data_IF_270910073671
#
_entry.id   IF_270910073671
#
_cell.length_a   1.000
_cell.length_b   1.000
_cell.length_c   1.000
_cell.angle_alpha   90.00
_cell.angle_beta   90.00
_cell.angle_gamma   90.00
#
_symmetry.space_group_name_H-M   'P 1'
#
loop_
_entity.id
_entity.type
_entity.pdbx_description
1 polymer ?
#
# COMPACT_ATOMS: atom_id res chain seq x y z
N UNK A 1 -2.16 -12.48 0.54
CA UNK A 1 -3.47 -13.08 -0.46
C UNK A 1 -3.70 -11.70 -1.61
N UNK A 2 -4.15 -10.79 -1.37
CA UNK A 2 -4.58 -9.81 -2.36
C UNK A 2 -3.54 -9.51 -3.59
N UNK A 3 -2.05 -9.26 -2.96
CA UNK A 3 -1.10 -9.09 -4.46
C UNK A 3 -1.57 -10.25 -5.21
N UNK A 4 -1.56 -11.28 -5.51
CA UNK A 4 -1.51 -12.86 -5.98
C UNK A 4 -2.82 -12.89 -6.83
N UNK A 5 -3.76 -11.80 -6.00
CA UNK A 5 -4.91 -12.08 -6.56
C UNK A 5 -5.01 -11.15 -8.25
N UNK A 6 -4.05 -9.81 -7.57
CA UNK A 6 -4.25 -8.74 -8.54
C UNK A 6 -3.41 -9.32 -9.67
N UNK A 7 -1.94 -9.48 -9.53
CA UNK A 7 -1.31 -10.03 -10.62
C UNK A 7 -1.76 -11.02 -10.96
N UNK A 8 -2.71 -11.84 -10.73
CA UNK A 8 -3.29 -13.20 -11.47
C UNK A 8 -4.18 -11.99 -12.55
N UNK A 9 -4.64 -10.95 -12.50
CA UNK A 9 -5.73 -10.14 -12.86
C UNK A 9 -4.94 -9.17 -14.10
N UNK A 10 -3.97 -8.64 -13.43
CA UNK A 10 -3.37 -7.41 -14.29
C UNK A 10 -1.65 -8.33 -14.99
N UNK A 11 -1.57 -9.26 -15.99
CA UNK A 11 -0.37 -9.95 -16.28
C UNK A 11 0.59 -9.44 -16.33
N UNK A 12 0.57 -8.15 -17.16
CA UNK A 12 1.56 -6.78 -17.63
C UNK A 12 2.17 -7.06 -16.59
N UNK A 13 1.73 -6.41 -14.95
CA UNK A 13 2.62 -6.25 -14.13
C UNK A 13 2.80 -6.99 -13.39
N UNK A 14 2.36 -8.38 -13.26
CA UNK A 14 3.51 -9.75 -13.28
C UNK A 14 4.21 -10.39 -14.25
N UNK A 15 4.40 -10.08 -15.80
CA UNK A 15 5.61 -10.12 -16.31
C UNK A 15 6.97 -9.68 -15.81
N UNK A 16 6.29 -8.02 -15.81
CA UNK A 16 7.55 -6.92 -15.33
C UNK A 16 7.84 -7.08 -13.70
N UNK A 17 7.52 -7.99 -12.81
CA UNK A 17 7.71 -8.28 -11.76
C UNK A 17 8.45 -9.57 -12.08
N UNK A 18 8.23 -10.83 -12.54
CA UNK A 18 8.96 -11.67 -12.72
C UNK A 18 10.53 -11.03 -13.76
N UNK A 19 10.53 -10.57 -14.72
CA UNK A 19 11.56 -9.69 -15.58
C UNK A 19 12.67 -9.06 -15.02
N UNK A 20 12.17 -8.50 -13.65
CA UNK A 20 12.82 -7.25 -12.75
C UNK A 20 13.54 -8.74 -11.87
N UNK A 21 12.56 -9.61 -11.29
CA UNK A 21 13.15 -10.53 -10.11
C UNK A 21 14.52 -11.76 -11.15
N UNK A 22 14.23 -11.87 -12.22
CA UNK A 22 15.11 -12.53 -13.20
C UNK A 22 16.29 -12.15 -13.33
N UNK A 23 15.91 -11.11 -13.73
CA UNK A 23 17.31 -9.85 -14.05
C UNK A 23 18.24 -9.51 -12.78
N UNK A 24 17.96 -9.56 -11.48
CA UNK A 24 18.52 -9.22 -10.29
C UNK A 24 19.46 -10.67 -10.01
N UNK A 25 18.63 -11.87 -10.20
CA UNK A 25 18.78 -13.14 -9.40
C UNK A 25 19.00 -14.22 -9.96
N UNK A 26 18.84 -14.08 -11.85
CA UNK A 26 18.71 -15.65 -12.42
C UNK A 26 17.99 -16.68 -11.44
N UNK A 27 18.44 -17.43 -11.66
CA UNK A 27 17.91 -18.68 -11.05
C UNK A 27 18.98 -18.90 -9.65
N UNK A 28 18.93 -18.21 -9.41
CA UNK A 28 20.14 -18.04 -7.71
C UNK A 28 18.52 -17.77 -6.87
N UNK A 29 18.72 -18.07 -5.43
CA UNK A 29 18.18 -17.84 -4.46
C UNK A 29 18.10 -16.15 -4.35
N UNK A 30 17.16 -15.36 -4.12
CA UNK A 30 17.13 -14.12 -3.34
C UNK A 30 17.92 -13.68 -2.69
N UNK A 31 18.59 -12.71 -2.32
CA UNK A 31 19.56 -12.39 -1.24
C UNK A 31 19.17 -10.64 -0.67
N UNK A 32 19.43 -10.71 0.53
CA UNK A 32 18.68 -9.69 1.47
C UNK A 32 19.10 -8.21 0.60
N UNK A 33 20.14 -8.13 0.37
CA UNK A 33 20.97 -7.15 -0.50
C UNK A 33 20.21 -6.58 -2.15
N UNK A 34 20.03 -7.67 -2.51
CA UNK A 34 18.76 -7.63 -4.04
C UNK A 34 17.73 -7.52 -3.37
N UNK A 35 17.15 -7.89 -2.65
CA UNK A 35 15.77 -7.71 -2.04
C UNK A 35 15.87 -6.25 -2.28
N UNK A 36 16.18 -5.50 -1.21
CA UNK A 36 15.88 -4.02 -1.75
C UNK A 36 15.99 -3.10 -2.90
N UNK A 37 16.55 -3.76 -3.90
CA UNK A 37 16.19 -3.24 -5.15
C UNK A 37 15.88 -3.62 -6.22
N UNK A 38 14.63 -4.63 -5.84
CA UNK A 38 13.29 -4.53 -6.65
C UNK A 38 12.28 -3.51 -6.73
N UNK A 39 12.26 -2.47 -7.88
CA UNK A 39 11.39 -1.45 -7.14
C UNK A 39 10.19 -1.85 -8.00
N UNK A 40 10.22 -2.90 -9.19
CA UNK A 40 8.65 -3.30 -9.40
C UNK A 40 7.79 -4.01 -8.79
N UNK A 41 8.61 -4.70 -7.80
CA UNK A 41 8.13 -5.38 -6.66
C UNK A 41 7.32 -4.68 -5.52
N UNK A 42 8.89 -3.87 -5.39
CA UNK A 42 8.35 -2.84 -4.48
C UNK A 42 6.35 -1.39 -4.31
N UNK A 43 6.82 -1.37 -5.84
CA UNK A 43 5.47 -0.61 -6.63
C UNK A 43 4.76 -1.57 -6.44
N UNK A 44 4.34 -2.38 -6.59
CA UNK A 44 3.00 -3.59 -6.54
C UNK A 44 2.79 -3.82 -5.08
N UNK A 45 3.77 -3.76 -4.41
CA UNK A 45 3.24 -4.72 -3.02
C UNK A 45 2.89 -2.81 -2.27
N UNK A 46 3.42 -1.92 -2.59
CA UNK A 46 2.73 -0.49 -1.89
C UNK A 46 1.42 -0.45 -2.45
N UNK A 47 1.43 -0.90 -3.93
CA UNK A 47 -0.41 -0.37 -4.41
C UNK A 47 -1.31 -1.35 -3.85
N UNK A 48 -0.87 -2.72 -3.82
CA UNK A 48 -1.88 -3.48 -2.96
C UNK A 48 -2.02 -3.14 -1.83
N UNK A 49 -0.72 -2.80 -0.61
CA UNK A 49 -1.21 -2.46 0.52
C UNK A 49 -2.24 -1.30 0.40
N UNK A 50 -2.28 -0.02 -0.63
CA UNK A 50 -2.94 1.28 -0.42
C UNK A 50 -4.38 0.38 -0.77
N UNK A 51 -4.52 -0.36 -2.11
CA UNK A 51 -6.17 -0.52 -1.88
C UNK A 51 -6.69 -1.88 -1.67
N UNK A 52 -6.03 -2.44 -0.30
CA UNK A 52 -6.20 -3.66 0.35
C UNK A 52 -5.34 -3.89 1.55
N UNK A 53 -5.28 -2.47 2.38
CA UNK A 53 -4.75 -3.11 3.96
C UNK A 53 -5.39 -3.98 4.82
N UNK A 54 -3.96 -4.53 5.05
CA UNK A 54 -4.43 -5.86 6.02
C UNK A 54 -4.94 -5.65 7.38
N UNK A 55 -4.56 -4.53 8.30
CA UNK A 55 -5.02 -4.31 9.23
C UNK A 55 -6.18 -2.66 9.74
N UNK A 56 -6.48 -2.77 10.58
CA UNK A 56 -7.30 -1.34 11.01
C UNK A 56 -6.51 -0.48 12.10
N UNK A 57 -6.62 0.82 11.73
CA UNK A 57 -6.38 1.23 12.96
C UNK A 57 -7.26 1.97 13.87
N UNK A 58 -7.61 1.90 15.37
CA UNK A 58 -8.26 2.05 16.26
C UNK A 58 -7.51 2.98 17.10
N UNK A 59 -7.60 3.80 17.73
CA UNK A 59 -7.32 4.40 18.89
C UNK A 59 -8.20 4.65 20.51
N UNK A 60 -7.47 4.89 21.39
CA UNK A 60 -8.36 5.44 22.93
C UNK A 60 -7.99 6.77 23.05
N UNK A 61 -8.72 7.83 23.28
CA UNK A 61 -8.43 8.58 23.44
C UNK A 61 -8.16 8.66 25.12
N UNK A 62 -7.08 8.86 25.79
CA UNK A 62 -6.42 9.25 26.78
C UNK A 62 -6.84 10.25 27.88
N UNK A 63 -6.81 10.93 27.12
CA UNK A 63 -7.12 12.42 27.84
C UNK A 63 -8.31 13.16 26.49
N UNK A 64 -9.09 14.72 27.28
CA UNK A 64 -9.84 15.33 26.02
C UNK A 64 -9.09 16.03 25.26
N UNK A 65 -8.87 15.76 24.19
CA UNK A 65 -8.47 16.53 22.78
C UNK A 65 -9.09 17.33 21.95
N UNK A 66 -8.70 17.72 21.22
CA UNK A 66 -9.42 18.73 20.14
C UNK A 66 -8.52 18.48 18.73
N UNK A 67 -9.24 17.76 17.62
CA UNK A 67 -8.65 17.45 16.45
C UNK A 67 -9.19 18.19 15.54
N UNK A 68 -8.40 19.63 14.85
CA UNK A 68 -9.07 20.39 14.17
C UNK A 68 -10.86 21.03 14.87
N UNK A 69 -11.47 20.84 14.56
CA UNK A 69 -12.78 21.74 14.98
C UNK A 69 -14.05 20.40 15.95
N UNK A 70 -12.85 19.18 16.16
CA UNK A 70 -13.57 18.30 16.48
C UNK A 70 -13.04 17.62 17.94
N UNK A 71 -13.79 17.87 18.78
CA UNK A 71 -13.88 17.40 20.60
C UNK A 71 -13.81 16.16 20.40
N UNK A 72 -12.53 15.33 21.32
CA UNK A 72 -12.74 14.27 21.29
C UNK A 72 -12.70 13.78 22.70
N UNK A 73 -13.89 13.01 24.03
CA UNK A 73 -13.58 13.30 25.05
C UNK A 73 -12.42 11.90 25.82
N UNK A 74 -12.23 11.80 26.76
CA UNK A 74 -11.19 10.81 27.59
C UNK A 74 -12.38 9.31 27.10
N UNK A 75 -11.61 8.46 26.64
CA UNK A 75 -12.25 7.15 27.26
C UNK A 75 -12.83 6.71 25.74
N UNK A 76 -13.19 7.56 24.62
CA UNK A 76 -13.49 7.23 23.40
C UNK A 76 -12.99 6.50 22.71
N UNK A 77 -13.20 5.64 21.53
CA UNK A 77 -12.42 4.91 20.99
C UNK A 77 -12.13 5.84 19.21
N UNK A 78 -11.92 6.22 18.59
CA UNK A 78 -11.27 6.65 17.31
C UNK A 78 -10.67 5.15 16.52
N UNK A 79 -11.63 5.14 15.49
CA UNK A 79 -11.18 4.12 14.39
C UNK A 79 -11.13 4.96 12.80
N UNK A 80 -9.56 4.89 12.31
CA UNK A 80 -9.25 5.76 11.52
C UNK A 80 -9.81 4.45 10.45
N UNK A 81 -10.76 4.72 9.32
CA UNK A 81 -10.66 4.00 7.91
C UNK A 81 -9.93 3.81 6.90
N UNK A 82 -8.67 3.31 7.11
CA UNK A 82 -7.65 3.32 6.30
C UNK A 82 -7.94 2.76 4.86
N UNK A 83 -8.63 2.11 4.27
CA UNK A 83 -9.24 2.06 3.23
C UNK A 83 -10.06 2.75 2.14
N UNK A 84 -10.97 3.90 2.99
CA UNK A 84 -11.69 4.31 2.40
C UNK A 84 -10.78 5.67 2.58
N UNK A 85 -9.65 6.23 3.32
CA UNK A 85 -8.31 7.01 3.04
C UNK A 85 -7.44 7.12 1.98
N UNK A 86 -7.75 5.64 1.50
CA UNK A 86 -6.78 5.00 0.67
C UNK A 86 -7.02 5.42 -0.52
N UNK A 87 -8.48 5.09 -0.91
CA UNK A 87 -9.38 5.17 -2.00
C UNK A 87 -10.11 6.43 -2.28
N UNK A 88 -9.49 7.84 -1.74
CA UNK A 88 -10.23 8.63 -1.77
C UNK A 88 -10.25 9.45 -3.05
N UNK A 89 -10.82 9.92 -4.21
CA UNK A 89 -10.33 9.97 -5.19
C UNK A 89 -9.82 11.55 -5.36
N UNK A 90 -10.49 12.74 -4.18
CA UNK A 90 -9.71 13.65 -3.23
C UNK A 90 -8.64 13.60 -3.32
N UNK A 91 -8.21 13.00 -2.67
CA UNK A 91 -6.54 12.73 -2.46
C UNK A 91 -5.99 11.86 -3.12
N UNK A 92 -6.36 10.83 -4.05
CA UNK A 92 -5.54 9.76 -5.08
C UNK A 92 -5.97 10.30 -6.16
N UNK A 93 -7.08 11.05 -6.79
CA UNK A 93 -7.14 11.22 -7.93
C UNK A 93 -8.56 10.47 -8.55
N UNK A 94 -8.88 10.35 -9.85
CA UNK A 94 -9.66 9.76 -10.20
C UNK A 94 -9.79 8.12 -10.46
N UNK A 95 -8.91 7.67 -10.69
CA UNK A 95 -8.04 6.64 -10.45
C UNK A 95 -8.16 5.75 -9.35
N UNK A 96 -8.02 6.36 -8.39
CA UNK A 96 -7.96 6.09 -6.59
C UNK A 96 -8.11 4.51 -6.54
N UNK A 97 -9.52 3.81 -7.30
CA UNK A 97 -9.71 2.87 -6.62
C UNK A 97 -8.87 1.69 -7.83
N UNK A 98 -8.91 1.99 -8.67
CA UNK A 98 -8.31 0.89 -9.95
C UNK A 98 -6.65 1.00 -9.19
N UNK A 99 -5.61 -0.37 -10.02
CA UNK A 99 -4.40 -0.65 -9.44
C UNK A 99 -3.52 0.01 -10.62
N UNK A 100 -3.01 0.67 -9.92
CA UNK A 100 -1.96 1.48 -10.76
C UNK A 100 -0.29 1.39 -9.63
N UNK A 101 0.15 0.54 -10.01
CA UNK A 101 1.80 0.44 -9.32
C UNK A 101 2.86 1.43 -9.54
N UNK A 102 2.52 2.41 -10.93
CA UNK A 102 3.39 3.65 -11.11
C UNK A 102 3.35 4.99 -10.03
N UNK A 103 1.92 5.17 -9.16
CA UNK A 103 2.21 5.73 -8.32
C UNK A 103 3.45 6.20 -7.51
N UNK A 104 3.91 4.61 -7.36
CA UNK A 104 4.70 4.61 -6.24
C UNK A 104 6.42 4.42 -6.75
N UNK A 105 6.18 4.84 -8.20
CA UNK A 105 7.94 4.78 -9.01
C UNK A 105 8.65 5.61 -8.62
N UNK A 106 8.19 6.96 -8.30
CA UNK A 106 9.14 7.80 -7.17
C UNK A 106 9.99 6.82 -5.70
N UNK A 107 9.71 6.20 -5.60
CA UNK A 107 9.77 5.39 -4.43
C UNK A 107 8.59 5.83 -2.95
N UNK A 108 8.78 5.53 -2.05
CA UNK A 108 8.03 6.34 -0.91
C UNK A 108 9.27 7.26 -0.03
N UNK A 109 9.18 8.43 0.52
CA UNK A 109 9.77 9.40 1.23
C UNK A 109 10.28 8.96 2.05
#
# INVERSE_FOLDING_TARGET
>A
TWTLILLGKYQDWQARAREEVLAMFGKSNPNFHGLNRLKIVNMILQEVLRLYPPAELTRVVHKDSKIGDIFLPAGVMVNLPILLVQQDEKLWGADAKEFNPERFNEGIS
#
